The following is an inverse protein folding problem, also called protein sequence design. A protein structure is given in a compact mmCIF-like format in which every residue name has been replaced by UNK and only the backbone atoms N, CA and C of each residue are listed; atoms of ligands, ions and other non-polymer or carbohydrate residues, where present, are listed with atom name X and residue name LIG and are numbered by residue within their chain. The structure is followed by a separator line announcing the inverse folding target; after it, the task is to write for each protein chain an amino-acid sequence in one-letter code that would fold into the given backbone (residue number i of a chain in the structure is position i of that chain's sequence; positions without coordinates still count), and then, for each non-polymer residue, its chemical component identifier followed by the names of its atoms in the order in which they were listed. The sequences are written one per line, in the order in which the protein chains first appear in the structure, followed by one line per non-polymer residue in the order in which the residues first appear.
data_IF_696547173804
#
_entry.id   IF_696547173804
#
_cell.length_a   1.000
_cell.length_b   1.000
_cell.length_c   1.000
_cell.angle_alpha   90.00
_cell.angle_beta   90.00
_cell.angle_gamma   90.00
#
_symmetry.space_group_name_H-M   'P 1'
#
loop_
_entity.id
_entity.type
_entity.pdbx_description
1 polymer ?
#
# COMPACT_ATOMS: atom_id res chain seq x y z
N UNK A 1 9.15 -6.24 6.76
CA UNK A 1 7.91 -7.01 5.50
C UNK A 1 6.89 -7.93 6.26
N UNK A 2 7.26 -8.96 6.36
CA UNK A 2 6.55 -9.83 6.83
C UNK A 2 5.78 -9.68 7.79
N UNK A 3 6.17 -9.38 8.93
CA UNK A 3 5.48 -8.25 9.38
C UNK A 3 4.28 -8.10 9.06
N UNK A 4 4.40 -7.03 8.18
CA UNK A 4 3.07 -5.98 7.55
C UNK A 4 1.73 -7.03 7.18
N UNK A 5 2.18 -7.82 6.07
CA UNK A 5 1.45 -8.81 5.75
C UNK A 5 0.54 -9.69 6.84
N UNK A 6 1.49 -10.19 7.92
CA UNK A 6 0.75 -10.59 8.95
C UNK A 6 -0.36 -9.72 9.09
N UNK A 7 0.06 -8.69 9.80
CA UNK A 7 -0.75 -7.30 10.71
C UNK A 7 -2.43 -7.43 9.43
N UNK A 8 -1.87 -6.93 8.11
CA UNK A 8 -3.31 -7.07 7.48
C UNK A 8 -3.65 -7.90 7.28
N UNK A 9 -3.34 -9.16 6.87
CA UNK A 9 -4.35 -10.73 7.36
C UNK A 9 -4.80 -11.29 8.20
N UNK A 10 -4.61 -10.40 9.36
CA UNK A 10 -4.77 -10.17 10.74
C UNK A 10 -4.52 -12.11 10.95
N UNK A 11 -2.87 -12.12 10.76
CA UNK A 11 -2.57 -13.54 11.26
C UNK A 11 -1.32 -13.85 12.15
N UNK A 12 -1.23 -14.45 13.23
CA UNK A 12 -0.07 -14.04 14.21
C UNK A 12 0.86 -14.65 13.61
N UNK A 13 2.37 -14.58 13.85
CA UNK A 13 3.38 -15.59 13.32
C UNK A 13 3.49 -16.98 13.59
N UNK A 14 2.70 -17.28 14.84
CA UNK A 14 2.95 -18.72 15.03
C UNK A 14 1.76 -19.60 14.11
N UNK A 15 0.93 -18.45 13.56
CA UNK A 15 -0.58 -19.20 13.01
C UNK A 15 0.09 -19.36 11.67
N UNK A 16 1.31 -18.49 11.01
CA UNK A 16 1.47 -19.08 9.95
C UNK A 16 2.77 -19.83 9.79
N UNK A 17 3.27 -20.33 11.06
CA UNK A 17 4.54 -21.53 11.93
C UNK A 17 3.35 -22.64 11.52
N UNK A 18 2.31 -22.83 12.27
CA UNK A 18 1.38 -23.81 11.86
C UNK A 18 0.88 -24.38 10.53
N UNK A 19 0.69 -22.98 9.80
CA UNK A 19 0.51 -23.35 8.38
C UNK A 19 1.03 -23.59 7.14
N UNK A 20 2.40 -23.20 6.89
CA UNK A 20 3.49 -23.17 6.70
C UNK A 20 4.34 -24.64 6.68
N UNK A 21 4.33 -25.11 7.65
CA UNK A 21 5.65 -26.14 7.98
C UNK A 21 6.68 -25.92 7.93
N UNK A 22 7.22 -24.48 8.25
CA UNK A 22 8.59 -23.97 8.06
C UNK A 22 9.34 -23.44 9.55
N UNK A 23 9.99 -23.77 10.39
CA UNK A 23 11.12 -23.64 11.43
C UNK A 23 10.72 -22.31 12.20
N UNK A 24 10.02 -21.68 13.32
CA UNK A 24 9.81 -20.70 13.67
C UNK A 24 11.23 -19.42 13.37
N UNK A 25 12.55 -20.31 13.82
CA UNK A 25 13.68 -19.62 13.37
C UNK A 25 13.97 -18.71 12.28
N UNK A 26 13.78 -20.00 11.25
CA UNK A 26 13.49 -19.03 10.21
C UNK A 26 12.55 -17.95 9.43
N UNK A 27 11.00 -18.22 9.99
CA UNK A 27 10.00 -17.40 9.95
C UNK A 27 10.21 -15.80 10.87
N UNK A 28 11.15 -16.26 11.63
CA UNK A 28 11.43 -14.98 12.77
C UNK A 28 12.85 -14.22 12.24
N UNK A 29 13.72 -14.71 11.48
CA UNK A 29 14.50 -13.64 10.49
C UNK A 29 13.91 -13.33 9.48
N UNK A 30 12.93 -14.11 8.51
CA UNK A 30 11.70 -13.18 7.77
C UNK A 30 11.28 -11.83 8.64
N UNK A 31 10.51 -12.49 9.00
CA UNK A 31 9.58 -11.41 10.14
C UNK A 31 10.87 -10.44 10.88
N UNK A 32 11.56 -10.31 10.92
CA UNK A 32 12.60 -9.45 11.71
C UNK A 32 13.50 -9.25 10.79
N UNK A 33 13.78 -9.59 9.57
CA UNK A 33 14.43 -8.78 8.19
C UNK A 33 16.09 -9.10 8.19
N UNK A 34 16.25 -10.20 8.59
CA UNK A 34 17.78 -10.76 8.88
C UNK A 34 18.02 -11.49 7.52
N UNK A 35 17.06 -12.03 6.72
CA UNK A 35 17.08 -12.88 5.79
C UNK A 35 17.45 -11.95 4.45
N UNK A 36 18.08 -12.09 3.74
CA UNK A 36 18.11 -11.67 2.59
C UNK A 36 17.10 -12.25 1.44
N UNK A 37 16.34 -12.09 0.91
CA UNK A 37 14.97 -12.69 0.07
C UNK A 37 15.53 -13.27 -0.98
N UNK A 38 16.54 -12.59 -1.93
CA UNK A 38 17.37 -13.13 -2.98
C UNK A 38 17.94 -14.01 -2.44
N UNK A 39 18.15 -14.75 -1.32
CA UNK A 39 18.76 -15.80 -1.18
C UNK A 39 18.15 -17.12 -0.34
N UNK A 40 16.56 -16.56 -0.39
CA UNK A 40 15.87 -17.47 0.15
C UNK A 40 15.17 -18.62 -0.29
N UNK A 41 15.09 -19.70 -0.26
CA UNK A 41 14.24 -20.85 -1.01
C UNK A 41 13.13 -20.45 -1.99
N UNK A 42 13.31 -21.20 -3.11
CA UNK A 42 11.57 -21.05 -3.62
C UNK A 42 11.08 -21.94 -3.36
N UNK A 43 11.25 -23.03 -2.46
CA UNK A 43 10.16 -23.81 -1.54
C UNK A 43 9.77 -23.30 -0.03
N UNK A 44 10.93 -22.24 0.52
CA UNK A 44 9.93 -21.91 1.56
C UNK A 44 9.41 -20.12 1.29
N UNK A 45 9.64 -19.88 -0.28
CA UNK A 45 9.03 -19.10 -0.69
C UNK A 45 7.49 -19.39 -1.11
N UNK A 46 7.25 -20.26 -1.46
CA UNK A 46 6.37 -21.38 -1.74
C UNK A 46 5.20 -21.52 -0.71
N UNK A 47 5.82 -21.99 0.40
CA UNK A 47 5.06 -22.47 1.49
C UNK A 47 4.67 -21.39 2.22
N UNK A 48 5.43 -20.51 2.35
CA UNK A 48 4.76 -18.52 3.19
C UNK A 48 3.52 -18.32 1.84
N UNK A 49 3.84 -18.45 0.86
CA UNK A 49 2.80 -17.93 -0.09
C UNK A 49 1.71 -18.47 0.11
N UNK A 50 1.43 -19.52 -0.42
CA UNK A 50 0.04 -20.34 -0.73
C UNK A 50 -0.45 -19.97 1.08
N UNK A 51 0.57 -19.76 2.29
CA UNK A 51 -0.51 -20.06 3.37
C UNK A 51 -0.94 -18.28 4.00
N UNK A 52 -0.59 -17.29 2.98
CA UNK A 52 -0.66 -16.02 3.21
C UNK A 52 -2.00 -16.12 2.12
N UNK A 53 -2.17 -16.83 1.21
CA UNK A 53 -2.85 -16.87 -0.18
C UNK A 53 -2.44 -15.88 -0.99
N UNK A 54 -1.11 -15.71 -1.48
CA UNK A 54 -0.60 -14.92 -2.33
C UNK A 54 0.01 -15.82 -3.51
N UNK A 55 0.68 -14.84 -4.25
CA UNK A 55 1.41 -15.74 -5.34
C UNK A 55 3.05 -15.52 -5.21
N UNK A 56 3.86 -16.03 -5.71
CA UNK A 56 5.57 -15.92 -5.24
C UNK A 56 5.94 -14.87 -5.37
N UNK A 57 5.60 -14.24 -6.80
CA UNK A 57 5.73 -12.85 -7.03
C UNK A 57 5.12 -11.50 -6.11
N UNK A 58 4.02 -11.76 -5.60
CA UNK A 58 3.66 -11.06 -5.01
C UNK A 58 4.25 -11.01 -3.40
N UNK A 59 4.48 -12.13 -2.76
CA UNK A 59 5.54 -12.14 -1.75
C UNK A 59 6.62 -11.64 -1.95
N UNK A 60 7.37 -12.20 -3.15
CA UNK A 60 8.64 -11.53 -3.60
C UNK A 60 8.94 -10.27 -3.28
N UNK A 61 7.77 -9.97 -4.22
CA UNK A 61 8.30 -8.14 -4.28
C UNK A 61 7.91 -7.04 -3.19
N UNK A 62 6.84 -7.93 -1.83
CA UNK A 62 6.79 -7.43 -0.85
C UNK A 62 7.74 -7.79 -0.12
N UNK A 63 8.59 -8.70 0.16
CA UNK A 63 9.91 -8.82 1.07
C UNK A 63 11.26 -8.00 0.46
N UNK A 64 11.26 -8.04 -1.05
CA UNK A 64 12.16 -7.20 -1.80
C UNK A 64 12.03 -5.99 -1.60
N UNK A 65 11.02 -5.07 -0.92
CA UNK A 65 10.83 -3.62 -1.10
C UNK A 65 11.84 -2.71 -0.14
N UNK A 66 12.85 -3.56 0.46
CA UNK A 66 13.93 -3.66 1.16
C UNK A 66 14.65 -2.23 -0.02
N UNK A 67 14.81 -2.80 -1.31
CA UNK A 67 15.78 -1.65 -2.19
C UNK A 67 14.92 -0.55 -2.58
N UNK A 68 15.49 0.15 -2.50
CA UNK A 68 15.40 1.59 -3.32
C UNK A 68 14.79 1.90 -4.53
N UNK A 69 15.18 1.24 -5.08
CA UNK A 69 14.54 1.19 -6.94
C UNK A 69 13.26 1.02 -7.01
N UNK A 70 12.39 0.72 -5.49
CA UNK A 70 11.49 0.13 -6.16
C UNK A 70 10.18 1.21 -5.60
N UNK A 71 11.18 2.21 -5.20
CA UNK A 71 10.20 3.44 -4.74
C UNK A 71 10.52 4.51 -5.84
N UNK A 72 8.94 4.99 -5.74
CA UNK A 72 9.46 6.18 -6.93
C UNK A 72 8.62 7.26 -5.83
N UNK A 73 8.96 8.86 -6.60
CA UNK A 73 8.36 9.93 -5.84
C UNK A 73 8.17 10.98 -6.63
N UNK A 74 7.40 11.46 -7.23
CA UNK A 74 6.82 12.34 -8.78
C UNK A 74 6.23 13.83 -8.08
N UNK A 75 7.00 14.86 -7.73
CA UNK A 75 6.67 15.99 -7.35
C UNK A 75 5.47 16.58 -7.71
N UNK A 76 4.77 16.37 -9.28
CA UNK A 76 3.55 16.46 -9.24
C UNK A 76 2.47 16.37 -9.09
N UNK A 77 2.84 14.49 -8.39
CA UNK A 77 1.79 13.66 -7.72
C UNK A 77 1.92 14.46 -6.14
N UNK A 78 2.94 14.68 -5.70
CA UNK A 78 3.34 15.27 -4.22
C UNK A 78 2.27 16.82 -4.19
N UNK A 79 2.56 17.19 -5.40
CA UNK A 79 1.60 18.90 -4.99
C UNK A 79 0.14 18.21 -5.85
N UNK A 80 -0.46 17.13 -6.33
CA UNK A 80 -1.84 16.60 -5.95
C UNK A 80 -2.42 15.85 -4.93
N UNK A 81 -1.50 15.06 -4.15
CA UNK A 81 -1.88 14.63 -2.67
C UNK A 81 -1.87 15.54 -2.33
N UNK A 82 -1.44 17.14 -1.98
CA UNK A 82 -1.46 18.17 -0.88
C UNK A 82 -2.75 18.77 -1.50
N UNK A 83 -2.79 18.71 -2.84
CA UNK A 83 -4.70 19.39 -3.07
C UNK A 83 -5.56 18.50 -2.66
N UNK A 84 -5.55 16.76 -2.62
CA UNK A 84 -6.80 16.58 -2.61
C UNK A 84 -6.72 16.42 -0.84
N UNK A 85 -6.03 16.44 -0.56
CA UNK A 85 -6.03 16.51 1.06
C UNK A 85 -6.12 17.71 1.85
N UNK A 86 -6.05 18.99 1.00
CA UNK A 86 -6.60 20.38 1.49
C UNK A 86 -7.92 19.91 1.13
N UNK A 87 -8.80 20.16 -0.06
CA UNK A 87 -9.95 19.75 -0.36
C UNK A 87 -10.71 18.50 0.79
N UNK A 88 -10.25 17.56 0.73
CA UNK A 88 -10.94 16.74 1.92
C UNK A 88 -10.97 17.49 3.16
N UNK A 89 -10.07 18.37 3.52
CA UNK A 89 -10.36 18.88 4.98
C UNK A 89 -11.30 19.88 4.84
N UNK A 90 -11.26 20.88 3.78
CA UNK A 90 -12.53 21.95 3.46
C UNK A 90 -13.59 21.21 3.32
N UNK A 91 -13.91 20.36 2.27
CA UNK A 91 -15.21 19.75 1.93
C UNK A 91 -15.76 18.28 2.66
N UNK A 92 -15.23 18.00 3.62
CA UNK A 92 -15.57 16.89 4.31
C UNK A 92 -16.13 15.44 3.02
N UNK A 93 -16.32 14.53 4.19
CA UNK A 93 -16.61 13.06 3.10
C UNK A 93 -17.86 13.09 2.09
N UNK A 94 -19.32 13.62 2.52
CA UNK A 94 -20.10 14.18 1.68
C UNK A 94 -20.01 14.91 0.21
N UNK A 95 -19.45 16.00 0.34
CA UNK A 95 -18.76 16.67 -0.64
C UNK A 95 -17.68 16.26 -1.14
N UNK A 96 -16.76 15.70 -0.65
CA UNK A 96 -15.59 15.21 -1.45
C UNK A 96 -16.44 14.51 -2.19
N UNK A 97 -17.17 13.48 -1.56
CA UNK A 97 -17.34 12.29 -2.92
C UNK A 97 -18.32 12.72 -3.91
N UNK A 98 -19.14 14.03 -3.73
CA UNK A 98 -19.81 14.36 -4.60
C UNK A 98 -18.71 15.24 -5.93
N UNK A 99 -17.40 15.89 -4.91
CA UNK A 99 -16.71 16.28 -6.03
C UNK A 99 -16.16 15.65 -6.74
N UNK A 100 -15.49 14.43 -6.55
CA UNK A 100 -14.00 13.27 -7.01
C UNK A 100 -14.79 11.71 -7.24
N UNK A 101 -16.15 11.53 -7.29
CA UNK A 101 -16.97 10.48 -7.28
C UNK A 101 -18.17 10.90 -8.17
N UNK A 102 -18.73 11.58 -7.92
CA UNK A 102 -20.14 12.03 -8.39
C UNK A 102 -19.70 13.04 -9.50
N UNK A 103 -18.93 13.61 -9.93
CA UNK A 103 -18.46 14.05 -10.90
C UNK A 103 -17.63 13.65 -12.19
N UNK A 104 -17.22 12.26 -11.25
CA UNK A 104 -16.30 11.36 -12.80
C UNK A 104 -14.96 11.88 -12.29
N UNK A 105 -14.55 12.35 -11.66
CA UNK A 105 -12.37 12.59 -11.87
C UNK A 105 -11.90 11.61 -11.78
N UNK A 106 -12.23 10.54 -11.05
CA UNK A 106 -11.05 9.37 -11.73
C UNK A 106 -11.41 8.94 -12.74
N UNK A 107 -12.34 9.07 -13.54
CA UNK A 107 -12.66 8.55 -14.87
C UNK A 107 -11.49 9.10 -16.17
N UNK A 108 -11.67 11.14 -15.85
CA UNK A 108 -10.81 11.93 -16.71
C UNK A 108 -9.63 11.31 -16.11
N UNK A 109 -9.04 11.15 -14.96
CA UNK A 109 -7.83 10.75 -14.36
C UNK A 109 -7.08 9.58 -15.48
N UNK A 110 -8.60 8.52 -15.75
CA UNK A 110 -8.15 7.21 -16.10
C UNK A 110 -7.64 7.64 -17.90
N UNK A 111 -8.24 8.30 -18.08
CA UNK A 111 -8.76 8.77 -19.51
C UNK A 111 -7.29 9.59 -20.13
N UNK A 112 -6.57 10.54 -19.00
CA UNK A 112 -5.22 11.02 -19.67
C UNK A 112 -4.17 10.37 -19.53
N UNK A 113 -4.68 9.10 -18.56
CA UNK A 113 -3.63 8.25 -18.25
C UNK A 113 -2.94 8.40 -17.00
N UNK A 114 -3.34 9.13 -16.13
CA UNK A 114 -2.77 9.62 -15.13
C UNK A 114 -3.08 8.53 -13.70
N UNK A 115 -2.66 7.83 -13.94
CA UNK A 115 -3.03 6.56 -13.14
C UNK A 115 -2.76 6.62 -11.48
N UNK A 116 -1.22 7.26 -11.44
CA UNK A 116 -1.01 7.48 -9.74
C UNK A 116 -1.72 8.54 -9.12
N UNK A 117 -2.21 9.29 -9.78
CA UNK A 117 -3.10 10.27 -9.49
C UNK A 117 -4.59 9.58 -9.35
N UNK A 118 -5.46 8.67 -10.25
CA UNK A 118 -6.61 8.10 -9.96
C UNK A 118 -6.58 7.08 -9.19
N UNK A 119 -5.06 6.29 -8.70
CA UNK A 119 -5.30 5.30 -7.73
C UNK A 119 -5.32 5.63 -6.67
N UNK A 120 -4.55 7.23 -6.71
CA UNK A 120 -4.66 8.12 -5.19
C UNK A 120 -5.94 8.53 -4.90
N UNK A 121 -6.77 8.82 -5.92
CA UNK A 121 -8.15 9.24 -5.63
C UNK A 121 -9.13 7.96 -5.65
N UNK A 122 -8.65 7.16 -6.07
CA UNK A 122 -9.64 5.68 -5.80
C UNK A 122 -9.35 5.54 -4.33
N UNK A 123 -8.34 5.07 -3.73
CA UNK A 123 -8.33 5.20 -2.45
C UNK A 123 -8.97 5.80 -1.61
N UNK A 124 -8.20 7.53 -1.67
CA UNK A 124 -9.29 8.01 -0.81
C UNK A 124 -10.59 8.30 -0.77
N UNK A 125 -11.41 7.57 -2.24
CA UNK A 125 -12.47 7.51 -2.13
C UNK A 125 -13.14 6.10 -1.43
N UNK A 126 -12.62 5.42 -1.75
CA UNK A 126 -12.57 3.92 -1.17
C UNK A 126 -12.62 4.14 0.65
N UNK A 127 -11.46 4.95 1.38
CA UNK A 127 -11.43 5.28 2.76
C UNK A 127 -12.25 5.67 3.13
N UNK A 128 -13.05 7.09 2.21
CA UNK A 128 -14.31 7.40 2.24
C UNK A 128 -15.77 6.33 3.10
N UNK A 129 -15.88 5.88 1.94
CA UNK A 129 -17.00 5.10 1.63
C UNK A 129 -16.81 3.74 3.08
N UNK A 130 -15.34 3.38 3.36
CA UNK A 130 -15.27 2.56 4.07
C UNK A 130 -15.74 2.77 5.54
N UNK A 131 -14.97 4.24 5.43
CA UNK A 131 -15.11 4.63 6.74
C UNK A 131 -16.91 4.88 7.19
N UNK A 132 -17.74 4.97 6.68
CA UNK A 132 -18.87 5.54 6.40
C UNK A 132 -20.00 4.18 6.32
N UNK A 133 -19.29 2.77 6.24
CA UNK A 133 -19.85 2.23 6.13
C UNK A 133 -20.61 2.16 4.67
N UNK A 134 -20.18 3.27 3.44
CA UNK A 134 -21.00 3.27 2.57
C UNK A 134 -20.55 2.15 1.78
N UNK A 135 -21.38 1.70 0.51
CA UNK A 135 -20.80 0.17 -0.71
C UNK A 135 -19.84 1.32 -1.53
N UNK A 136 -18.78 0.38 -1.83
CA UNK A 136 -17.92 1.13 -2.85
C UNK A 136 -18.42 0.79 -4.03
N UNK A 137 -18.58 1.91 -5.35
CA UNK A 137 -18.49 1.97 -6.50
C UNK A 137 -18.28 1.08 -7.32
N UNK A 138 -18.92 0.42 -7.91
CA UNK A 138 -18.87 -0.46 -8.95
C UNK A 138 -17.89 -1.16 -9.58
N UNK A 139 -18.26 0.32 -10.63
CA UNK A 139 -17.73 0.74 -11.70
C UNK A 139 -16.15 0.99 -11.93
N UNK A 140 -15.33 0.66 -10.45
CA UNK A 140 -14.30 0.71 -10.55
C UNK A 140 -13.47 -0.66 -9.67
N UNK A 141 -14.29 -1.75 -9.61
CA UNK A 141 -13.92 -2.82 -9.49
C UNK A 141 -12.64 -3.83 -10.22
N UNK A 142 -12.46 -2.94 -11.37
CA UNK A 142 -11.78 -3.39 -12.45
C UNK A 142 -9.98 -3.04 -11.75
N UNK A 143 -10.58 -1.38 -11.98
CA UNK A 143 -9.07 -0.49 -11.59
C UNK A 143 -8.68 -1.19 -10.27
N UNK A 144 -9.63 -0.96 -8.90
CA UNK A 144 -9.05 -1.69 -7.59
C UNK A 144 -8.25 -3.39 -7.51
N UNK A 145 -8.12 -3.56 -9.12
CA UNK A 145 -8.14 -5.24 -9.25
C UNK A 145 -6.35 -4.86 -9.47
N UNK A 146 -6.31 -3.72 -9.78
CA UNK A 146 -4.52 -3.18 -10.63
C UNK A 146 -3.78 -2.72 -9.21
N UNK A 147 -2.92 -2.72 -9.44
CA UNK A 147 -1.34 -1.90 -8.74
C UNK A 147 -0.51 -1.21 -9.38
N UNK A 148 0.44 0.19 -9.20
CA UNK A 148 1.36 0.27 -9.49
C UNK A 148 2.54 -0.26 -9.63
N UNK A 149 3.40 -0.45 -10.43
CA UNK A 149 4.72 -1.05 -10.64
C UNK A 149 5.72 -0.91 -9.61
N UNK A 150 5.97 0.40 -9.07
CA UNK A 150 6.70 0.98 -8.43
C UNK A 150 5.69 1.74 -6.73
N UNK A 151 6.30 1.39 -5.73
CA UNK A 151 5.71 2.24 -4.39
C UNK A 151 5.83 3.97 -4.41
N UNK A 152 4.95 4.52 -4.75
CA UNK A 152 4.77 5.73 -4.43
C UNK A 152 5.02 6.17 -3.24
N UNK A 153 5.64 7.37 -2.89
CA UNK A 153 6.14 7.75 -1.55
C UNK A 153 6.48 9.23 -1.70
N UNK A 154 5.96 10.37 -0.83
CA UNK A 154 6.44 11.40 -0.79
C UNK A 154 8.08 11.31 -1.06
N UNK A 155 8.50 12.92 -1.66
CA UNK A 155 9.33 13.45 -1.40
C UNK A 155 10.06 13.47 -0.20
N UNK A 156 9.63 13.94 0.84
CA UNK A 156 10.11 13.84 2.39
C UNK A 156 10.22 12.36 2.86
N UNK A 157 9.25 11.74 2.21
CA UNK A 157 9.51 10.19 3.08
C UNK A 157 10.48 9.66 2.73
N UNK A 158 10.66 9.73 0.78
CA UNK A 158 11.95 9.24 0.33
C UNK A 158 13.36 9.56 0.55
N UNK A 159 13.71 11.10 1.05
CA UNK A 159 14.42 11.10 1.96
C UNK A 159 14.58 10.97 3.04
N UNK A 160 13.58 10.89 4.09
CA UNK A 160 13.71 9.65 5.09
C UNK A 160 14.79 8.49 5.30
N UNK A 161 14.21 7.67 4.13
CA UNK A 161 14.41 6.75 3.57
C UNK A 161 16.07 6.67 3.17
N UNK A 162 16.99 7.38 2.64
CA UNK A 162 17.84 7.63 1.78
C UNK A 162 18.85 7.61 2.75
N UNK A 163 18.16 8.93 4.22
CA UNK A 163 19.14 9.06 5.27
C UNK A 163 19.07 8.08 6.37
N UNK A 164 17.89 6.78 6.12
CA UNK A 164 18.08 5.71 7.37
C UNK A 164 17.29 6.26 8.50
N UNK A 165 16.19 7.57 8.04
CA UNK A 165 16.16 8.23 9.13
C UNK A 165 14.65 7.28 10.05
N UNK A 166 14.01 6.54 9.09
CA UNK A 166 12.90 5.51 9.16
C UNK A 166 13.03 4.34 7.88
N UNK A 167 12.72 3.60 8.28
CA UNK A 167 12.63 2.33 7.86
C UNK A 167 11.42 1.96 6.91
N UNK A 168 11.84 0.83 5.83
CA UNK A 168 10.51 0.57 4.96
C UNK A 168 9.68 -0.42 5.95
N UNK A 169 9.80 -1.25 6.73
CA UNK A 169 8.54 -1.57 8.04
C UNK A 169 7.72 -0.39 8.83
N UNK A 170 8.19 0.64 8.97
CA UNK A 170 7.53 1.66 9.42
C UNK A 170 6.60 2.62 8.88
N UNK A 171 7.03 2.85 7.57
CA UNK A 171 6.33 3.19 6.31
C UNK A 171 5.14 2.46 6.14
N UNK A 172 5.30 1.44 6.03
CA UNK A 172 4.35 0.05 5.70
C UNK A 172 3.66 -0.20 6.97
N UNK A 173 3.89 0.22 8.00
CA UNK A 173 3.04 -0.24 9.11
C UNK A 173 2.01 0.91 9.65
N UNK A 174 2.24 1.73 8.90
CA UNK A 174 1.18 3.26 10.00
C UNK A 174 1.00 3.67 8.11
N UNK A 175 1.16 2.98 6.82
CA UNK A 175 0.33 3.25 6.10
C UNK A 175 -1.27 2.67 5.82
N UNK A 176 -1.74 3.45 5.21
CA UNK A 176 -3.26 3.06 5.56
C UNK A 176 -3.77 2.39 4.08
N UNK A 177 -4.52 1.60 4.73
CA UNK A 177 -4.52 0.15 3.70
C UNK A 177 -5.03 0.42 2.06
N UNK A 178 -6.09 0.92 2.52
CA UNK A 178 -6.47 1.48 1.25
C UNK A 178 -5.73 2.17 -0.14
N UNK A 179 -4.42 2.81 0.10
CA UNK A 179 -3.48 3.46 -0.12
C UNK A 179 -2.48 2.57 -0.68
N UNK A 180 -2.27 1.36 0.43
CA UNK A 180 -0.91 0.22 0.05
C UNK A 180 -1.63 -0.57 -0.54
N UNK A 181 -2.93 -0.81 -0.98
CA UNK A 181 -3.42 -2.09 -1.88
C UNK A 181 -2.94 -1.51 -3.44
N UNK A 182 -2.95 -0.29 -3.97
CA UNK A 182 -2.64 0.53 -5.05
C UNK A 182 -0.61 0.59 -5.05
N UNK A 183 -0.35 0.53 -4.25
CA UNK A 183 1.37 0.45 -4.15
C UNK A 183 1.09 2.10 -3.78
N UNK A 184 0.33 3.09 -3.09
CA UNK A 184 0.75 4.40 -2.46
C UNK A 184 0.87 4.32 -1.30
N UNK A 185 2.05 4.91 -0.73
CA UNK A 185 2.24 5.43 1.09
C UNK A 185 1.63 6.75 1.09
N UNK A 186 0.23 6.17 2.19
CA UNK A 186 -0.19 7.71 2.61
C UNK A 186 -0.50 6.74 4.14
N UNK A 187 -0.18 7.84 5.50
CA UNK A 187 -0.44 7.46 6.49
C UNK A 187 -1.23 8.75 7.16
N UNK A 188 -1.55 9.75 6.39
CA UNK A 188 -2.08 10.98 7.20
C UNK A 188 -3.01 11.53 6.09
N UNK A 189 -4.08 10.39 6.17
CA UNK A 189 -5.64 10.88 5.79
C UNK A 189 -6.05 11.95 5.93
N UNK A 190 -6.14 12.10 7.52
CA UNK A 190 -7.27 13.05 8.70
C UNK A 190 -6.27 13.74 8.93
N UNK A 191 -4.41 13.63 9.47
CA UNK A 191 -3.60 14.43 9.88
C UNK A 191 -2.36 14.64 9.47
N UNK A 192 -2.90 15.73 8.53
CA UNK A 192 -1.80 16.91 7.67
C UNK A 192 -1.65 17.67 8.84
N UNK A 193 -0.84 17.48 9.46
CA UNK A 193 -0.38 18.99 10.27
C UNK A 193 0.41 19.96 9.58
#
# INVERSE_FOLDING_TARGET
MLRVILKEKNISLYSLEKKSDISHSTLSDIYNEKINIDKCSILTMKKIASSLKMSIEELYDFLAYKKLDYFAFNRDFDLYKSEICHDYRRLKDSEFLKKYLINKEIEKLVIDKEYVKAFYLLSFVDYICLKNDLPLANKYDKLRKQKLDKIYVSESIFLLLLNKKITVSQIFNECNKEFLKHNIIESEVENVI
#
